data_IF_257219996756
#
_entry.id   IF_257219996756
#
_cell.length_a   1.000
_cell.length_b   1.000
_cell.length_c   1.000
_cell.angle_alpha   90.00
_cell.angle_beta   90.00
_cell.angle_gamma   90.00
#
_symmetry.space_group_name_H-M   'P 1'
#
loop_
_entity.id
_entity.type
_entity.pdbx_description
1 polymer ?
#
# COMPACT_ATOMS: atom_id res chain seq x y z
N UNK A 1 18.95 -3.19 2.07
CA UNK A 1 17.99 -2.01 2.68
C UNK A 1 16.99 -3.29 2.15
N UNK A 2 16.41 -4.07 2.98
CA UNK A 2 14.94 -4.97 2.89
C UNK A 2 13.53 -3.77 2.69
N UNK A 3 13.14 -3.82 1.89
CA UNK A 3 11.99 -3.26 1.48
C UNK A 3 11.05 -4.66 2.10
N UNK A 4 9.82 -4.61 2.91
CA UNK A 4 8.82 -5.55 3.14
C UNK A 4 7.75 -5.18 2.34
N UNK A 5 7.16 -4.38 1.49
CA UNK A 5 6.48 -3.94 0.69
C UNK A 5 6.47 -4.14 -0.68
N UNK A 6 5.94 -5.17 -1.28
CA UNK A 6 6.28 -5.05 -2.79
C UNK A 6 5.00 -4.44 -3.46
N UNK A 7 5.30 -3.32 -4.34
CA UNK A 7 4.25 -2.96 -5.30
C UNK A 7 4.49 -3.62 -6.44
N UNK A 8 3.36 -4.42 -7.37
CA UNK A 8 2.91 -4.68 -8.23
C UNK A 8 2.66 -4.04 -9.19
N UNK A 9 2.20 -2.92 -9.02
CA UNK A 9 1.28 -2.20 -10.13
C UNK A 9 2.61 -0.95 -10.75
N UNK A 10 2.21 -1.76 -11.94
CA UNK A 10 3.30 -1.25 -13.14
C UNK A 10 3.19 0.28 -13.59
N UNK A 11 1.69 0.86 -13.16
CA UNK A 11 1.25 2.22 -13.33
C UNK A 11 1.30 3.27 -12.20
N UNK A 12 1.99 2.39 -10.95
CA UNK A 12 2.35 3.16 -9.44
C UNK A 12 3.15 4.06 -9.88
N UNK A 13 3.25 5.48 -9.38
CA UNK A 13 4.33 6.03 -9.83
C UNK A 13 5.63 6.52 -8.86
N UNK A 14 4.80 5.44 -7.53
CA UNK A 14 5.77 5.28 -6.71
C UNK A 14 6.55 3.55 -6.81
N UNK A 15 6.18 3.04 -7.59
CA UNK A 15 6.86 1.78 -7.97
C UNK A 15 8.01 1.71 -9.11
N UNK A 16 9.37 1.59 -8.50
CA UNK A 16 10.30 1.22 -8.89
C UNK A 16 10.95 -0.02 -8.53
N UNK A 17 11.08 -0.45 -9.66
CA UNK A 17 11.59 -2.10 -9.36
C UNK A 17 10.80 -3.28 -9.04
N UNK A 18 9.61 -2.81 -8.52
CA UNK A 18 8.66 -3.99 -7.73
C UNK A 18 8.36 -3.41 -6.29
N UNK A 19 9.25 -2.39 -6.00
CA UNK A 19 9.36 -1.68 -4.23
C UNK A 19 8.94 -0.49 -4.63
N UNK A 20 8.15 -0.11 -3.13
CA UNK A 20 7.53 0.78 -3.02
C UNK A 20 8.32 2.14 -2.11
N UNK A 21 8.54 3.50 -2.78
CA UNK A 21 9.38 4.39 -2.60
C UNK A 21 8.12 5.64 -1.83
N UNK A 22 6.81 4.97 -1.71
CA UNK A 22 5.78 6.29 -1.16
C UNK A 22 6.24 6.36 0.39
N UNK A 23 6.81 7.44 0.78
CA UNK A 23 7.35 7.96 2.41
C UNK A 23 6.26 7.51 3.34
N UNK A 24 5.10 7.30 3.04
CA UNK A 24 3.96 7.13 3.66
C UNK A 24 3.11 6.36 2.65
N UNK A 25 2.32 5.32 3.42
CA UNK A 25 1.17 4.55 2.41
C UNK A 25 -0.39 4.36 3.58
N UNK A 26 -0.99 4.46 2.92
CA UNK A 26 -2.52 3.91 3.92
C UNK A 26 -3.05 3.10 2.74
N UNK A 27 -3.72 2.33 3.32
CA UNK A 27 -5.00 1.19 3.06
C UNK A 27 -6.10 1.45 3.77
N UNK A 28 -6.82 1.40 2.85
CA UNK A 28 -8.55 1.74 3.09
C UNK A 28 -9.32 0.58 2.68
N UNK A 29 -10.28 0.38 3.35
CA UNK A 29 -11.38 -0.47 3.37
C UNK A 29 -12.13 -1.03 4.75
N UNK A 30 -11.92 0.46 5.19
CA UNK A 30 -13.02 0.03 6.58
C UNK A 30 -13.42 -0.92 6.98
N UNK A 31 -14.50 -1.37 6.79
CA UNK A 31 -15.57 -2.20 6.55
C UNK A 31 -15.35 -3.66 5.74
N UNK A 32 -14.00 -3.92 5.58
CA UNK A 32 -13.56 -4.42 4.18
C UNK A 32 -13.30 -6.19 5.10
N UNK A 33 -14.33 -7.03 4.34
CA UNK A 33 -14.20 -8.00 4.64
C UNK A 33 -13.78 -9.40 3.68
N UNK A 34 -13.67 -9.02 2.86
CA UNK A 34 -12.34 -9.67 1.78
C UNK A 34 -11.27 -8.64 0.98
N UNK A 35 -10.23 -9.42 0.56
CA UNK A 35 -9.22 -9.15 -0.04
C UNK A 35 -9.43 -7.79 -0.93
N UNK A 36 -10.54 -7.49 -1.85
CA UNK A 36 -10.81 -6.95 -2.78
C UNK A 36 -11.48 -5.85 -2.38
N UNK A 37 -11.82 -5.86 -1.26
CA UNK A 37 -12.68 -4.18 -0.62
C UNK A 37 -11.45 -3.53 0.24
N UNK A 38 -10.34 -4.21 0.43
CA UNK A 38 -9.17 -2.81 0.24
C UNK A 38 -8.23 -2.09 -0.74
N UNK A 39 -8.14 -0.83 -0.78
CA UNK A 39 -7.02 -0.02 -1.30
C UNK A 39 -6.24 0.76 -1.25
N UNK A 40 -4.80 1.08 -1.98
CA UNK A 40 -4.37 1.72 -1.30
C UNK A 40 -4.30 3.18 -1.81
N UNK A 41 -5.46 3.77 -0.84
CA UNK A 41 -5.30 5.10 -1.22
C UNK A 41 -4.21 5.99 -1.39
N UNK A 42 -2.55 6.13 -0.79
CA UNK A 42 -1.87 6.57 -1.52
C UNK A 42 -1.28 6.13 -3.00
N UNK A 43 -2.27 5.83 -3.60
CA UNK A 43 -1.84 5.07 -4.92
C UNK A 43 -1.84 6.27 -5.88
N UNK A 44 -0.70 6.72 -6.29
CA UNK A 44 -1.17 7.67 -7.66
C UNK A 44 -0.58 7.30 -8.87
N UNK A 45 -1.72 6.98 -9.92
CA UNK A 45 -0.91 7.16 -11.19
C UNK A 45 0.23 7.28 -12.03
N UNK A 46 1.24 6.78 -12.85
CA UNK A 46 2.18 7.89 -13.05
C UNK A 46 1.46 8.69 -14.46
N UNK A 47 0.41 8.60 -14.72
CA UNK A 47 -0.17 9.48 -15.62
C UNK A 47 -0.32 10.90 -14.99
N UNK A 48 -0.70 10.65 -13.74
CA UNK A 48 -1.55 11.62 -12.83
C UNK A 48 -0.25 12.56 -12.48
N UNK A 49 0.90 11.52 -12.15
CA UNK A 49 2.02 11.92 -11.67
C UNK A 49 2.38 13.05 -12.57
N UNK A 50 2.98 12.82 -13.86
CA UNK A 50 3.08 13.90 -14.82
C UNK A 50 2.57 15.07 -14.51
N UNK A 51 0.92 15.18 -13.82
CA UNK A 51 0.39 16.61 -13.98
C UNK A 51 0.65 17.28 -12.15
N UNK A 52 1.26 16.46 -11.73
CA UNK A 52 1.53 17.07 -10.14
C UNK A 52 3.02 17.05 -9.79
N UNK A 53 3.42 17.65 -9.60
CA UNK A 53 4.59 18.27 -9.07
C UNK A 53 5.31 17.42 -7.67
N UNK A 54 4.40 16.60 -7.08
CA UNK A 54 4.16 15.93 -5.91
C UNK A 54 4.57 14.10 -5.72
N UNK A 55 5.29 13.93 -6.86
CA UNK A 55 5.82 12.35 -6.61
C UNK A 55 7.54 12.92 -6.96
N UNK A 56 8.19 13.14 -5.74
CA UNK A 56 9.27 13.21 -5.73
C UNK A 56 9.96 12.65 -4.17
N UNK A 57 9.81 11.02 -4.22
CA UNK A 57 9.93 10.37 -3.18
C UNK A 57 11.03 8.99 -3.29
N UNK A 58 12.12 9.35 -2.83
CA UNK A 58 13.08 8.34 -2.83
C UNK A 58 13.50 7.59 -1.58
N UNK A 59 12.43 7.93 -0.53
CA UNK A 59 12.13 6.89 0.58
C UNK A 59 11.36 5.75 0.44
N UNK A 60 12.38 5.05 0.75
CA UNK A 60 11.84 3.02 0.41
C UNK A 60 11.07 2.74 1.66
N UNK A 61 9.67 2.36 1.14
CA UNK A 61 8.92 2.37 2.27
C UNK A 61 8.85 1.04 2.86
N UNK A 62 8.25 0.80 4.03
CA UNK A 62 8.20 -0.06 5.11
C UNK A 62 7.46 -0.51 5.35
N UNK A 63 6.82 -1.47 6.51
CA UNK A 63 5.30 -1.81 6.57
C UNK A 63 5.21 -0.96 8.31
N UNK A 64 6.44 -0.33 8.86
CA UNK A 64 5.74 0.81 9.72
C UNK A 64 5.32 2.22 8.83
N UNK A 65 5.61 2.36 8.02
CA UNK A 65 5.21 3.63 7.12
C UNK A 65 3.81 3.47 6.69
N UNK A 66 3.22 2.29 6.81
CA UNK A 66 1.85 1.57 6.34
C UNK A 66 0.42 2.19 7.13
N UNK A 67 -0.22 2.74 6.99
CA UNK A 67 -1.39 3.07 7.90
C UNK A 67 -2.16 2.39 7.38
N UNK A 68 -2.81 1.59 8.30
CA UNK A 68 -4.10 0.65 7.51
C UNK A 68 -5.27 0.90 8.37
N UNK A 69 -6.40 1.43 7.90
CA UNK A 69 -8.16 1.99 7.89
C UNK A 69 -9.10 0.36 8.04
N UNK A 70 -8.47 -0.70 7.67
CA UNK A 70 -9.38 -1.92 7.57
C UNK A 70 -9.44 -2.24 8.87
N UNK A 71 -10.77 -1.81 9.15
CA UNK A 71 -10.36 -2.77 10.85
C UNK A 71 -10.51 -4.26 11.09
N UNK A 72 -11.35 -4.42 10.02
CA UNK A 72 -10.92 -6.23 10.40
C UNK A 72 -9.92 -6.91 9.60
N UNK A 73 -8.82 -6.36 9.41
CA UNK A 73 -7.86 -6.51 9.03
C UNK A 73 -6.74 -6.55 10.33
N UNK A 74 -6.29 -8.52 10.22
CA UNK A 74 -5.64 -9.09 11.48
C UNK A 74 -4.15 -8.53 11.52
N UNK A 75 -3.54 -8.01 10.38
CA UNK A 75 -2.33 -7.30 10.19
C UNK A 75 -2.55 -5.42 11.20
N UNK A 76 -3.74 -5.11 10.89
CA UNK A 76 -4.31 -3.97 11.19
C UNK A 76 -4.12 -3.97 12.72
N UNK A 77 -2.99 -3.04 13.63
CA UNK A 77 -2.33 -2.66 15.16
C UNK A 77 -2.83 -1.27 15.06
N UNK A 78 -4.41 -0.58 15.55
CA UNK A 78 -4.42 0.20 16.14
C UNK A 78 -4.10 1.53 14.87
N UNK A 79 -4.07 0.96 13.64
CA UNK A 79 -4.41 1.77 12.80
C UNK A 79 -2.86 1.63 12.14
N UNK A 80 -1.78 0.78 12.89
CA UNK A 80 -0.09 0.82 11.89
C UNK A 80 -0.71 -0.46 11.32
N UNK A 81 0.24 -0.83 10.15
CA UNK A 81 0.41 -2.56 9.76
C UNK A 81 1.45 -2.61 10.34
N UNK A 82 1.27 -4.02 10.74
CA UNK A 82 2.05 -5.16 11.64
C UNK A 82 2.59 -6.30 10.80
N UNK A 83 1.96 -6.60 9.61
CA UNK A 83 2.71 -7.54 8.45
C UNK A 83 3.77 -7.48 8.19
N UNK A 84 4.23 -9.15 7.87
CA UNK A 84 6.11 -9.05 8.08
C UNK A 84 6.23 -8.78 6.67
N UNK A 85 5.32 -8.68 5.42
CA UNK A 85 5.01 -8.77 4.40
C UNK A 85 4.18 -8.16 3.70
N UNK A 86 4.19 -6.95 2.31
CA UNK A 86 2.84 -6.25 2.13
C UNK A 86 3.16 -6.62 0.99
N UNK A 87 2.00 -6.84 0.60
CA UNK A 87 1.43 -7.11 -0.83
C UNK A 87 0.65 -6.25 -1.75
N UNK A 88 0.84 -5.05 -2.52
CA UNK A 88 0.11 -4.26 -3.41
C UNK A 88 -0.34 -4.90 -4.37
N UNK A 89 -1.42 -5.85 -5.28
CA UNK A 89 -1.56 -6.33 -6.04
C UNK A 89 -1.77 -5.54 -7.84
N UNK A 90 -1.48 -5.84 -8.72
CA UNK A 90 -1.13 -5.33 -9.92
C UNK A 90 -2.51 -4.69 -10.33
N UNK A 91 -3.74 -5.31 -10.57
CA UNK A 91 -4.58 -4.74 -10.73
C UNK A 91 -5.93 -3.91 -10.53
N UNK A 92 -5.75 -3.35 -9.23
CA UNK A 92 -6.26 -2.54 -8.98
C UNK A 92 -5.52 -1.88 -7.50
N UNK A 93 -4.41 -1.83 -6.87
CA UNK A 93 -3.70 -1.43 -5.67
C UNK A 93 -4.06 -1.84 -4.39
N UNK A 94 -5.31 -3.29 -4.95
CA UNK A 94 -5.90 -3.82 -3.23
C UNK A 94 -4.53 -4.45 -2.55
N UNK A 95 -4.65 -4.21 -1.14
CA UNK A 95 -3.77 -4.70 -0.76
C UNK A 95 -4.04 -6.73 -0.25
N UNK A 96 -3.31 -7.60 -1.18
CA UNK A 96 -3.41 -8.85 -1.17
C UNK A 96 -3.14 -9.82 0.64
N UNK A 97 -2.26 -8.84 0.80
CA UNK A 97 -1.76 -9.04 2.08
C UNK A 97 -2.76 -9.21 3.25
N UNK A 98 -4.19 -8.20 2.64
CA UNK A 98 -5.23 -8.63 3.73
C UNK A 98 -5.51 -9.54 3.91
N UNK A 99 -6.05 -9.94 5.57
CA UNK A 99 -6.33 -10.65 6.48
C UNK A 99 -7.56 -10.54 7.46
N UNK A 100 -8.76 -11.25 7.21
CA UNK A 100 -9.74 -10.91 8.18
C UNK A 100 -9.42 -11.71 9.47
N UNK A 101 -9.95 -10.40 10.56
CA UNK A 101 -9.90 -11.04 11.81
C UNK A 101 -10.92 -11.93 12.16
N UNK A 102 -10.50 -12.92 12.36
CA UNK A 102 -11.86 -14.02 12.80
C UNK A 102 -11.77 -13.30 14.58
#
# INVERSE_FOLDING_TARGET
MNSNLNCLVSNCAYNKTGYCYASHIKVEGFEATVTPETYCESFINKAEANFTNSVSDDTLTNTQSISCSAKNCTYNIQGACNASHVLINMKNAVCDTFRLKH
#
